data_IF_395581347446
#
_entry.id   IF_395581347446
#
_cell.length_a   1.000
_cell.length_b   1.000
_cell.length_c   1.000
_cell.angle_alpha   90.00
_cell.angle_beta   90.00
_cell.angle_gamma   90.00
#
_symmetry.space_group_name_H-M   'P 1'
#
loop_
_entity.id
_entity.type
_entity.pdbx_description
1 polymer ?
#
# COMPACT_ATOMS: atom_id res chain seq x y z
N UNK A 1 -2.67 12.27 -8.41
CA UNK A 1 -3.86 13.02 -8.26
C UNK A 1 -4.88 12.13 -8.17
N UNK A 2 -5.43 12.33 -6.81
CA UNK A 2 -6.42 11.46 -6.16
C UNK A 2 -7.77 11.23 -6.64
N UNK A 3 -8.43 10.37 -6.70
CA UNK A 3 -9.72 10.68 -7.06
C UNK A 3 -10.89 11.07 -6.58
N UNK A 4 -10.49 11.57 -5.25
CA UNK A 4 -11.25 12.22 -4.16
C UNK A 4 -11.34 13.72 -4.43
N UNK A 5 -9.77 14.53 -4.75
CA UNK A 5 -9.49 15.57 -5.25
C UNK A 5 -10.33 15.85 -6.64
N UNK A 6 -10.54 15.16 -7.21
CA UNK A 6 -11.32 15.31 -8.79
C UNK A 6 -12.91 15.06 -8.89
N UNK A 7 -13.39 14.39 -7.86
CA UNK A 7 -14.64 14.51 -7.25
C UNK A 7 -14.93 15.50 -6.32
N UNK A 8 -14.28 16.25 -5.46
CA UNK A 8 -14.30 17.73 -4.77
C UNK A 8 -14.50 18.72 -6.32
N UNK A 9 -13.77 18.53 -6.84
CA UNK A 9 -13.59 19.38 -8.15
C UNK A 9 -14.62 19.52 -9.32
N UNK A 10 -15.59 18.51 -9.08
CA UNK A 10 -17.22 18.04 -9.74
C UNK A 10 -18.26 18.84 -9.12
N UNK A 11 -18.09 19.22 -7.89
CA UNK A 11 -18.58 19.68 -6.63
C UNK A 11 -19.53 18.61 -5.98
N UNK A 12 -18.78 16.78 -5.88
CA UNK A 12 -19.62 16.30 -4.98
C UNK A 12 -18.76 15.60 -3.69
N UNK A 13 -19.18 15.50 -2.68
CA UNK A 13 -18.68 15.35 -1.55
C UNK A 13 -18.28 13.91 -1.41
N UNK A 14 -17.40 14.16 -1.38
CA UNK A 14 -16.06 12.40 -0.52
C UNK A 14 -16.24 12.46 0.28
N UNK A 15 -16.73 10.94 0.92
CA UNK A 15 -16.44 10.29 2.07
C UNK A 15 -15.71 8.79 2.47
N UNK A 16 -15.24 8.80 3.25
CA UNK A 16 -14.00 7.58 3.69
C UNK A 16 -15.22 7.09 4.49
N UNK A 17 -15.24 5.69 4.24
CA UNK A 17 -16.09 4.37 5.30
C UNK A 17 -14.80 3.90 5.49
N UNK A 18 -14.73 3.56 7.28
CA UNK A 18 -13.72 2.21 7.70
C UNK A 18 -13.89 1.21 7.08
N UNK A 19 -13.02 0.25 6.24
CA UNK A 19 -13.34 -0.84 5.80
C UNK A 19 -13.86 -2.31 6.57
N UNK A 20 -12.74 -1.98 8.10
CA UNK A 20 -13.20 -2.83 8.92
C UNK A 20 -14.65 -3.02 9.11
N UNK A 21 -14.76 -1.98 9.32
CA UNK A 21 -16.66 -1.52 10.06
C UNK A 21 -17.26 -2.26 9.10
N UNK A 22 -17.08 -1.74 7.57
CA UNK A 22 -17.40 -2.99 6.81
C UNK A 22 -17.61 -4.10 6.81
N UNK A 23 -16.41 -4.71 7.03
CA UNK A 23 -16.36 -6.45 7.13
C UNK A 23 -17.49 -6.59 8.46
N UNK A 24 -17.00 -6.35 9.31
CA UNK A 24 -17.96 -6.73 10.38
C UNK A 24 -19.38 -6.29 10.31
N UNK A 25 -19.89 -4.85 9.48
CA UNK A 25 -21.36 -5.24 9.54
C UNK A 25 -22.17 -6.19 8.59
N UNK A 26 -21.26 -6.42 7.57
CA UNK A 26 -21.17 -7.27 6.34
C UNK A 26 -21.14 -8.69 7.15
N UNK A 27 -20.28 -9.13 7.87
CA UNK A 27 -21.05 -10.49 8.60
C UNK A 27 -21.99 -10.63 9.68
N UNK A 28 -22.62 -9.55 10.72
CA UNK A 28 -23.84 -9.34 11.10
C UNK A 28 -24.92 -9.12 10.16
N UNK A 29 -24.97 -8.87 8.60
CA UNK A 29 -26.26 -8.83 7.90
C UNK A 29 -26.25 -9.99 7.15
N UNK A 30 -24.80 -10.32 6.99
CA UNK A 30 -25.12 -11.99 5.82
C UNK A 30 -24.32 -13.13 6.39
N UNK A 31 -25.24 -14.06 6.67
CA UNK A 31 -25.17 -15.45 7.66
C UNK A 31 -24.17 -15.99 6.32
N UNK A 32 -24.13 -15.52 4.79
CA UNK A 32 -23.39 -16.12 3.78
C UNK A 32 -21.84 -16.23 3.86
N UNK A 33 -21.09 -17.26 3.32
CA UNK A 33 -19.39 -16.54 3.31
C UNK A 33 -19.40 -15.85 1.48
N UNK A 34 -20.35 -15.79 0.49
CA UNK A 34 -20.20 -15.23 -0.60
C UNK A 34 -19.64 -13.99 -0.35
N UNK A 35 -18.67 -13.71 -1.00
CA UNK A 35 -18.01 -12.44 -1.51
C UNK A 35 -18.88 -12.28 -2.25
N UNK A 36 -19.48 -10.69 -2.34
CA UNK A 36 -20.20 -10.16 -3.25
C UNK A 36 -19.91 -8.47 -3.20
N UNK A 37 -20.12 -7.74 -4.48
CA UNK A 37 -19.55 -6.19 -4.22
C UNK A 37 -20.86 -5.61 -4.34
N UNK A 38 -22.26 -5.90 -4.23
CA UNK A 38 -23.29 -5.60 -3.99
C UNK A 38 -23.56 -5.40 -2.78
N UNK A 39 -23.08 -6.39 -2.13
CA UNK A 39 -23.61 -6.92 -0.38
C UNK A 39 -22.59 -5.82 0.07
N UNK A 40 -21.53 -5.26 -0.55
CA UNK A 40 -20.53 -4.27 0.15
C UNK A 40 -20.72 -2.74 -0.09
N UNK A 41 -21.35 -2.38 -1.28
CA UNK A 41 -22.36 -1.19 -1.63
C UNK A 41 -23.48 -1.45 -0.63
N UNK A 42 -23.98 -2.01 -0.78
CA UNK A 42 -25.60 -2.02 0.14
C UNK A 42 -25.21 -1.42 2.07
N UNK A 43 -23.85 -2.12 2.63
CA UNK A 43 -23.35 -1.88 3.53
C UNK A 43 -22.59 -0.29 3.76
N UNK A 44 -21.97 0.13 2.68
CA UNK A 44 -21.41 1.09 2.83
C UNK A 44 -22.27 2.47 2.38
N UNK A 45 -23.16 2.02 1.87
CA UNK A 45 -24.42 3.06 1.87
C UNK A 45 -25.24 3.01 3.22
N UNK A 46 -25.63 1.71 3.83
CA UNK A 46 -26.26 2.20 5.28
C UNK A 46 -25.73 2.78 5.87
N UNK A 47 -24.22 2.77 6.06
CA UNK A 47 -22.82 3.04 7.12
C UNK A 47 -22.89 4.68 6.71
N UNK A 48 -22.83 5.41 5.11
CA UNK A 48 -22.97 6.43 5.14
C UNK A 48 -24.40 7.09 5.31
N UNK A 49 -25.52 6.27 5.23
CA UNK A 49 -26.72 7.30 5.84
C UNK A 49 -26.91 7.12 7.26
N UNK A 50 -25.91 6.67 7.92
CA UNK A 50 -26.23 6.42 9.83
C UNK A 50 -25.05 7.16 10.01
N UNK A 51 -24.10 8.22 9.18
CA UNK A 51 -23.45 9.12 9.80
C UNK A 51 -21.93 8.11 9.86
N UNK A 52 -21.92 6.69 9.62
CA UNK A 52 -20.55 6.29 9.82
C UNK A 52 -19.68 6.12 9.00
N UNK A 53 -19.17 7.36 8.73
CA UNK A 53 -18.34 8.05 7.64
C UNK A 53 -17.31 9.08 8.45
N UNK A 54 -16.23 9.46 7.23
CA UNK A 54 -15.43 10.35 7.50
C UNK A 54 -15.33 11.36 6.74
N UNK A 55 -15.28 12.48 6.69
CA UNK A 55 -14.79 13.57 5.42
C UNK A 55 -13.69 12.78 5.14
N UNK A 56 -13.31 13.65 3.67
CA UNK A 56 -11.89 13.34 3.06
C UNK A 56 -11.32 14.49 3.48
N UNK A 57 -10.02 14.52 4.28
CA UNK A 57 -9.40 15.49 4.99
C UNK A 57 -8.69 16.06 3.57
N UNK A 58 -8.73 17.27 3.27
CA UNK A 58 -7.50 18.02 2.39
C UNK A 58 -5.97 17.77 3.21
N UNK A 59 -5.09 18.04 2.63
CA UNK A 59 -4.04 18.07 3.63
C UNK A 59 -2.90 19.17 2.46
N UNK A 60 -2.18 19.56 3.14
CA UNK A 60 -1.83 21.01 2.52
C UNK A 60 -0.52 20.38 1.46
N UNK A 61 -0.37 21.06 0.71
CA UNK A 61 0.20 20.26 -0.85
C UNK A 61 1.32 20.08 -0.75
N UNK A 62 2.48 20.69 -0.16
CA UNK A 62 3.80 20.20 0.42
C UNK A 62 3.58 19.06 0.99
N UNK A 63 2.76 18.60 2.00
CA UNK A 63 2.08 17.17 2.84
C UNK A 63 1.92 15.69 1.58
N UNK A 64 0.89 16.25 0.91
CA UNK A 64 1.02 15.43 -0.50
C UNK A 64 2.13 14.89 -1.19
N UNK A 65 2.52 15.95 -1.40
CA UNK A 65 4.14 16.04 -2.27
C UNK A 65 4.95 14.94 -1.65
N UNK A 66 5.51 15.11 -0.11
CA UNK A 66 6.09 14.44 1.01
C UNK A 66 5.25 13.23 0.96
N UNK A 67 4.57 12.72 0.95
CA UNK A 67 3.91 11.58 0.84
C UNK A 67 4.33 10.71 -0.51
N UNK A 68 4.01 11.20 -1.70
CA UNK A 68 4.52 10.71 -2.66
C UNK A 68 5.84 10.78 -3.33
N UNK A 69 6.63 11.72 -2.81
CA UNK A 69 8.31 11.01 -2.56
C UNK A 69 8.16 9.79 -1.67
N UNK A 70 8.11 9.97 -0.30
CA UNK A 70 7.89 8.66 0.69
C UNK A 70 7.18 7.34 0.13
N UNK A 71 6.34 7.36 -0.80
CA UNK A 71 5.74 5.76 -1.37
C UNK A 71 7.17 5.90 -2.58
N UNK A 72 7.66 6.96 -2.92
CA UNK A 72 8.23 6.78 -4.64
C UNK A 72 9.71 6.07 -3.95
N UNK A 73 9.81 6.45 -2.68
CA UNK A 73 11.49 6.06 -2.15
C UNK A 73 11.29 4.57 -1.82
N UNK A 74 9.84 3.99 -1.06
CA UNK A 74 9.83 3.06 -0.29
C UNK A 74 9.79 2.02 -1.67
N UNK A 75 9.76 2.19 -2.68
CA UNK A 75 9.19 1.28 -4.18
C UNK A 75 10.62 0.68 -4.60
N UNK A 76 11.73 2.27 -4.94
CA UNK A 76 13.40 2.59 -5.14
C UNK A 76 13.43 0.99 -4.27
N UNK A 77 13.79 1.76 -2.74
CA UNK A 77 14.76 0.99 -1.63
C UNK A 77 14.10 -0.69 -1.74
N UNK A 78 12.98 -0.86 -2.28
CA UNK A 78 12.41 -2.18 -2.14
C UNK A 78 13.08 -2.91 -3.74
N UNK A 79 13.23 -2.34 -4.20
CA UNK A 79 13.71 -2.75 -6.11
C UNK A 79 15.28 -2.47 -6.04
N UNK A 80 16.26 -1.88 -5.08
CA UNK A 80 17.43 -2.10 -4.80
C UNK A 80 17.60 -3.50 -3.39
N UNK A 81 16.57 -3.58 -2.80
CA UNK A 81 17.25 -4.91 -2.15
C UNK A 81 16.91 -6.30 -3.13
N UNK A 82 15.95 -6.35 -3.84
CA UNK A 82 15.49 -6.95 -4.90
C UNK A 82 16.78 -7.22 -5.56
N UNK A 83 17.41 -6.63 -6.06
CA UNK A 83 18.97 -6.36 -6.90
C UNK A 83 19.78 -6.80 -6.37
N UNK A 84 19.98 -6.14 -5.22
CA UNK A 84 21.05 -6.93 -4.49
C UNK A 84 21.27 -8.09 -3.75
N UNK A 85 19.85 -8.35 -3.25
CA UNK A 85 19.29 -10.37 -3.14
C UNK A 85 19.78 -10.68 -4.55
N UNK A 86 19.31 -10.67 -5.43
CA UNK A 86 19.66 -11.38 -6.72
C UNK A 86 20.82 -11.28 -6.94
N UNK A 87 21.95 -10.65 -7.12
CA UNK A 87 23.74 -10.83 -6.74
C UNK A 87 24.23 -11.54 -5.78
N UNK A 88 23.49 -11.46 -4.78
CA UNK A 88 23.91 -12.59 -3.76
C UNK A 88 23.48 -14.01 -3.65
N UNK A 89 23.14 -13.69 -4.97
CA UNK A 89 22.17 -15.64 -5.58
C UNK A 89 22.58 -16.15 -6.07
N UNK A 90 22.79 -15.12 -7.11
CA UNK A 90 23.97 -15.48 -8.30
C UNK A 90 25.36 -15.68 -7.93
N UNK A 91 25.95 -15.30 -7.16
CA UNK A 91 27.28 -15.48 -6.55
C UNK A 91 27.28 -16.67 -5.88
N UNK A 92 26.10 -16.95 -5.19
CA UNK A 92 25.91 -18.09 -4.26
C UNK A 92 26.31 -19.34 -4.92
N UNK A 93 25.28 -19.58 -6.56
CA UNK A 93 25.18 -20.48 -7.45
C UNK A 93 26.58 -20.38 -8.41
N UNK A 94 27.58 -19.35 -8.39
CA UNK A 94 28.65 -19.69 -9.05
C UNK A 94 29.95 -19.40 -8.67
N UNK A 95 30.06 -19.40 -7.25
CA UNK A 95 30.94 -18.92 -6.50
C UNK A 95 30.76 -18.66 -4.84
N UNK A 96 30.38 -20.36 -4.42
CA UNK A 96 29.80 -20.71 -3.08
C UNK A 96 31.27 -20.34 -2.11
N UNK A 97 32.22 -20.47 -2.66
CA UNK A 97 33.72 -20.19 -1.19
C UNK A 97 33.76 -18.87 -1.10
N UNK A 98 33.02 -17.62 -1.96
CA UNK A 98 33.27 -16.17 -1.64
C UNK A 98 32.80 -15.96 -0.60
N UNK A 99 31.59 -16.97 -0.24
CA UNK A 99 30.99 -16.28 1.43
C UNK A 99 32.22 -16.48 2.31
N UNK A 100 32.77 -17.58 2.29
CA UNK A 100 33.95 -18.01 3.64
C UNK A 100 34.84 -16.56 3.19
N UNK A 101 35.05 -15.64 3.03
CA UNK A 101 36.52 -14.89 2.55
C UNK A 101 35.70 -13.72 2.71
N UNK A 102 34.22 -13.47 2.47
CA UNK A 102 34.07 -12.03 2.47
C UNK A 102 32.57 -12.45 3.24
N UNK A 103 31.91 -11.89 4.16
CA UNK A 103 30.49 -11.83 4.79
C UNK A 103 29.27 -10.99 4.22
N UNK A 104 30.25 -9.28 3.66
CA UNK A 104 29.25 -8.70 3.09
C UNK A 104 29.58 -8.87 1.84
N UNK A 105 29.21 -8.86 0.63
CA UNK A 105 29.31 -8.46 -0.98
C UNK A 105 28.97 -7.36 -1.61
N UNK A 106 28.68 -6.40 -0.92
CA UNK A 106 28.87 -5.29 -1.01
C UNK A 106 29.94 -4.51 -0.51
N UNK A 107 30.51 -4.49 0.44
CA UNK A 107 32.04 -4.00 1.10
C UNK A 107 33.35 -3.63 -0.05
N UNK A 108 33.62 -2.93 -0.14
CA UNK A 108 34.44 -2.12 -0.97
C UNK A 108 35.78 -3.27 -1.47
N UNK A 109 36.00 -4.27 -0.39
CA UNK A 109 37.54 -5.16 -0.57
C UNK A 109 36.61 -5.99 -1.16
N UNK A 110 35.56 -6.30 -1.51
CA UNK A 110 34.97 -7.63 -2.01
C UNK A 110 34.56 -6.78 -3.89
N UNK A 111 34.72 -5.88 -4.21
CA UNK A 111 34.34 -4.81 -5.79
C UNK A 111 35.66 -5.13 -6.17
N UNK A 112 36.57 -5.24 -5.66
CA UNK A 112 38.10 -5.48 -6.31
C UNK A 112 38.49 -6.38 -7.25
#
# INVERSE_FOLDING_TARGET
>A
FSLAHWLLDQGMEPVLVNPHLVKKNKENRDNTPSKSDHKDALVIADMVKNGYYFPVRSHPEDYEELRILMANRETVTKRLNAAVNQIHRWVDIVFPELRQVFKILTCTSAIA
#
